data_IF_174093401249
#
_entry.id   IF_174093401249
#
_cell.length_a   1.000
_cell.length_b   1.000
_cell.length_c   1.000
_cell.angle_alpha   90.00
_cell.angle_beta   90.00
_cell.angle_gamma   90.00
#
_symmetry.space_group_name_H-M   'P 1'
#
loop_
_entity.id
_entity.type
_entity.pdbx_description
1 polymer ?
#
# COMPACT_ATOMS: atom_id res chain seq x y z
N UNK A 1 2.60 25.01 9.86
CA UNK A 1 3.15 24.09 8.31
C UNK A 1 2.57 24.29 7.36
N UNK A 2 2.73 25.02 6.45
CA UNK A 2 1.75 25.14 4.78
C UNK A 2 1.43 23.82 4.18
N UNK A 3 0.51 23.88 3.53
CA UNK A 3 -0.11 22.81 3.03
C UNK A 3 1.19 22.20 2.28
N UNK A 4 1.56 22.68 1.38
CA UNK A 4 2.83 22.82 0.32
C UNK A 4 3.74 21.93 1.16
N UNK A 5 4.40 21.97 1.93
CA UNK A 5 5.38 21.55 2.93
C UNK A 5 4.68 20.08 3.55
N UNK A 6 3.50 19.87 3.74
CA UNK A 6 3.10 18.76 4.45
C UNK A 6 2.61 17.65 3.30
N UNK A 7 2.70 18.26 2.11
CA UNK A 7 2.70 17.28 0.30
C UNK A 7 3.95 16.93 0.47
N UNK A 8 4.45 18.40 0.06
CA UNK A 8 6.44 17.62 -0.51
C UNK A 8 7.18 16.66 0.38
N UNK A 9 7.66 16.91 1.89
CA UNK A 9 8.18 16.26 2.34
C UNK A 9 7.96 15.21 2.22
N UNK A 10 6.44 14.42 2.93
CA UNK A 10 6.65 13.39 2.57
C UNK A 10 7.05 12.05 1.31
N UNK A 11 6.96 13.49 0.09
CA UNK A 11 7.39 12.70 -0.74
C UNK A 11 8.58 12.45 -0.94
N UNK A 12 9.19 13.87 -0.71
CA UNK A 12 10.98 13.93 -0.89
C UNK A 12 11.52 12.97 0.45
N UNK A 13 11.13 12.86 1.37
CA UNK A 13 11.56 11.86 2.09
C UNK A 13 11.35 10.32 2.04
N UNK A 14 9.83 10.32 1.31
CA UNK A 14 9.84 8.80 0.70
C UNK A 14 10.59 8.24 -0.49
N UNK A 15 10.99 9.27 -1.38
CA UNK A 15 11.78 8.90 -2.63
C UNK A 15 12.58 8.85 -1.96
N UNK A 16 13.59 9.66 -1.40
CA UNK A 16 14.80 9.29 -0.70
C UNK A 16 15.08 7.92 0.00
N UNK A 17 14.02 7.29 0.72
CA UNK A 17 13.90 6.40 1.20
C UNK A 17 14.07 5.23 -0.08
N UNK A 18 13.32 5.19 -1.01
CA UNK A 18 13.39 4.40 -2.25
C UNK A 18 14.56 4.18 -2.73
N UNK A 19 15.48 5.46 -3.09
CA UNK A 19 16.52 5.49 -3.82
C UNK A 19 17.21 5.01 -2.35
N UNK A 20 17.73 5.20 -1.31
CA UNK A 20 18.53 4.65 -0.52
C UNK A 20 18.60 2.54 0.42
N UNK A 21 16.83 2.91 0.30
CA UNK A 21 16.79 1.17 0.54
C UNK A 21 16.69 0.06 -0.55
N UNK A 22 16.06 0.49 -1.30
CA UNK A 22 15.34 -0.15 -2.78
C UNK A 22 14.84 -0.99 -2.16
N UNK A 23 13.05 -1.11 -2.28
CA UNK A 23 12.47 -2.10 -1.51
C UNK A 23 12.45 -3.97 -1.53
N UNK A 24 13.34 -3.67 -0.42
CA UNK A 24 14.01 -5.23 -0.43
C UNK A 24 13.46 -6.30 0.01
N UNK A 25 13.67 -7.39 -1.01
CA UNK A 25 13.16 -8.63 -1.33
C UNK A 25 12.95 -9.28 0.05
N UNK A 26 11.44 -9.41 0.50
CA UNK A 26 11.17 -10.36 1.63
C UNK A 26 10.45 -9.13 2.82
N UNK A 27 10.80 -7.94 2.53
CA UNK A 27 10.18 -6.72 3.66
C UNK A 27 8.58 -7.28 3.50
N UNK A 28 7.66 -6.73 5.01
CA UNK A 28 6.37 -7.25 4.92
C UNK A 28 6.06 -5.71 4.26
N UNK A 29 5.34 -6.51 2.54
CA UNK A 29 5.20 -4.95 1.78
C UNK A 29 3.40 -5.18 1.87
N UNK A 30 2.18 -4.59 1.97
CA UNK A 30 1.22 -4.19 1.94
C UNK A 30 0.42 -5.07 0.71
N UNK A 31 1.16 -5.11 -0.06
CA UNK A 31 0.19 -5.65 -1.21
C UNK A 31 0.76 -7.15 -1.58
N UNK A 32 1.55 -7.52 -0.80
CA UNK A 32 1.71 -8.89 -0.69
C UNK A 32 0.55 -9.59 0.12
N UNK A 33 0.43 -8.74 1.64
CA UNK A 33 -0.42 -9.36 2.16
C UNK A 33 -1.79 -9.17 1.46
N UNK A 34 -2.32 -8.09 1.13
CA UNK A 34 -3.33 -7.62 -0.29
C UNK A 34 -3.76 -9.08 -0.94
N UNK A 35 -2.63 -9.15 -1.44
CA UNK A 35 -2.64 -10.87 -2.60
C UNK A 35 -2.83 -11.92 -1.88
N UNK A 36 -1.83 -12.14 -0.89
CA UNK A 36 -2.69 -13.55 0.27
C UNK A 36 -4.19 -13.31 0.74
N UNK A 37 -4.23 -12.27 0.58
CA UNK A 37 -5.97 -11.90 1.22
C UNK A 37 -7.37 -12.56 -0.46
N UNK A 38 -6.41 -11.93 -1.15
CA UNK A 38 -7.41 -12.25 -2.42
C UNK A 38 -7.18 -13.78 -2.62
N UNK A 39 -6.12 -14.53 -2.50
CA UNK A 39 -5.74 -16.02 -2.72
C UNK A 39 -6.71 -16.74 -1.74
N UNK A 40 -6.25 -16.45 -0.46
CA UNK A 40 -7.02 -17.03 0.49
C UNK A 40 -8.70 -16.56 0.53
N UNK A 41 -9.46 -15.58 -0.17
CA UNK A 41 -10.79 -15.19 -0.47
C UNK A 41 -10.78 -16.11 -1.70
N UNK A 42 -10.20 -16.48 -3.12
CA UNK A 42 -10.65 -17.10 -4.15
C UNK A 42 -10.54 -18.80 -3.63
N UNK A 43 -9.90 -19.27 -3.28
CA UNK A 43 -9.59 -20.09 -2.86
C UNK A 43 -11.00 -21.10 -1.93
N UNK A 44 -11.37 -19.80 -1.06
CA UNK A 44 -12.48 -20.05 -0.43
C UNK A 44 -14.11 -19.47 -1.38
N UNK A 45 -13.93 -19.28 -2.13
CA UNK A 45 -15.00 -18.48 -3.16
C UNK A 45 -15.53 -18.81 -4.62
N UNK A 46 -14.68 -19.24 -4.95
CA UNK A 46 -14.04 -19.31 -6.44
C UNK A 46 -14.73 -20.71 -6.78
N UNK A 47 -15.44 -22.03 -5.90
CA UNK A 47 -15.60 -23.14 -6.27
C UNK A 47 -17.72 -22.95 -6.21
N UNK A 48 -17.91 -23.91 -7.03
CA UNK A 48 -19.49 -24.16 -7.20
C UNK A 48 -20.15 -23.65 -8.40
N UNK A 49 -21.75 -22.78 -7.73
CA UNK A 49 -22.18 -22.36 -8.57
C UNK A 49 -22.19 -20.60 -8.11
N UNK A 50 -22.86 -19.89 -8.79
CA UNK A 50 -22.59 -18.04 -8.28
C UNK A 50 -21.32 -17.46 -7.99
N UNK A 51 -20.20 -18.37 -8.80
CA UNK A 51 -18.65 -17.12 -8.65
C UNK A 51 -18.67 -16.21 -9.04
N UNK A 52 -19.27 -15.65 -9.67
CA UNK A 52 -19.17 -14.67 -10.18
C UNK A 52 -20.06 -13.32 -9.30
N UNK A 53 -21.07 -13.89 -8.27
CA UNK A 53 -21.44 -12.83 -7.33
C UNK A 53 -20.67 -12.82 -6.39
N UNK A 54 -19.52 -14.45 -5.90
CA UNK A 54 -18.97 -14.17 -4.92
C UNK A 54 -17.31 -13.41 -5.02
N UNK A 55 -17.70 -13.15 -6.09
CA UNK A 55 -15.88 -12.51 -6.32
C UNK A 55 -16.38 -11.16 -6.49
N UNK A 56 -17.72 -10.64 -6.98
CA UNK A 56 -17.91 -9.43 -6.92
C UNK A 56 -17.90 -8.92 -5.53
N UNK A 57 -18.67 -9.96 -4.94
CA UNK A 57 -18.41 -9.50 -3.35
C UNK A 57 -17.18 -9.52 -2.29
N UNK A 58 -16.32 -10.08 -2.86
CA UNK A 58 -14.74 -10.57 -2.31
C UNK A 58 -13.92 -9.15 -2.89
N UNK A 59 -13.92 -8.71 -3.99
CA UNK A 59 -13.42 -7.40 -4.72
C UNK A 59 -14.01 -6.22 -4.16
N UNK A 60 -15.78 -6.37 -4.06
CA UNK A 60 -16.08 -5.14 -3.37
C UNK A 60 -15.66 -5.24 -1.76
N UNK A 61 -15.74 -5.75 -1.17
CA UNK A 61 -15.38 -6.10 0.69
C UNK A 61 -14.03 -5.74 0.64
N UNK A 62 -12.40 -6.15 0.14
CA UNK A 62 -11.18 -5.79 -0.27
C UNK A 62 -11.17 -4.46 -0.63
N UNK A 63 -11.41 -3.82 -1.95
CA UNK A 63 -11.58 -2.31 -2.06
C UNK A 63 -12.28 -1.74 -0.83
N UNK A 64 -13.55 -1.55 -0.51
CA UNK A 64 -14.41 -1.12 0.51
C UNK A 64 -13.48 -1.12 1.56
N UNK A 65 -13.02 -2.28 2.39
CA UNK A 65 -12.13 -2.44 3.69
C UNK A 65 -10.79 -1.73 3.72
N UNK A 66 -10.15 -1.60 2.24
CA UNK A 66 -8.95 -0.70 2.58
C UNK A 66 -9.23 0.80 2.06
N UNK A 67 -10.41 0.57 1.66
CA UNK A 67 -10.81 2.65 1.55
C UNK A 67 -10.83 2.65 3.23
N UNK A 68 -11.98 1.97 3.92
CA UNK A 68 -11.96 2.53 5.29
C UNK A 68 -11.35 2.27 6.15
N UNK A 69 -10.15 1.41 6.10
CA UNK A 69 -9.17 0.95 7.09
C UNK A 69 -7.92 2.13 7.10
N UNK A 70 -7.80 3.02 5.40
CA UNK A 70 -7.31 4.27 5.42
C UNK A 70 -7.72 4.97 5.74
N UNK A 71 -9.23 5.56 5.63
CA UNK A 71 -9.98 6.57 6.16
C UNK A 71 -10.19 6.53 7.61
N UNK A 72 -9.94 5.29 8.20
CA UNK A 72 -9.77 5.50 9.83
C UNK A 72 -8.88 5.82 10.19
N UNK A 73 -7.27 5.11 9.32
CA UNK A 73 -5.86 5.82 9.67
C UNK A 73 -5.88 6.81 9.38
N UNK A 74 -6.35 7.44 8.56
CA UNK A 74 -6.15 9.03 8.00
C UNK A 74 -6.70 9.92 9.40
N UNK A 75 -7.68 9.39 9.87
CA UNK A 75 -8.74 10.15 10.84
C UNK A 75 -7.81 9.74 12.47
N UNK A 76 -7.52 8.79 12.58
CA UNK A 76 -6.53 8.56 13.46
C UNK A 76 -5.35 9.47 13.59
N UNK A 77 -5.07 9.40 12.36
CA UNK A 77 -3.62 10.76 12.65
C UNK A 77 -3.83 11.88 12.52
N UNK A 78 -4.31 12.07 12.33
CA UNK A 78 -5.01 13.76 12.70
C UNK A 78 -5.25 13.97 14.25
N UNK A 79 -5.48 12.63 15.26
CA UNK A 79 -5.80 13.16 16.69
C UNK A 79 -4.22 13.01 17.22
N UNK A 80 -2.75 12.61 16.80
CA UNK A 80 -1.54 12.30 16.87
C UNK A 80 -0.34 13.69 16.56
N UNK A 81 0.80 13.72 17.07
CA UNK A 81 1.46 14.93 16.68
C UNK A 81 1.63 15.11 14.79
N UNK A 82 1.46 15.98 14.31
CA UNK A 82 2.26 16.14 12.94
C UNK A 82 3.43 15.60 12.41
N UNK A 83 4.09 14.99 13.04
CA UNK A 83 5.32 14.14 12.85
C UNK A 83 5.22 13.01 12.47
N UNK A 84 4.48 12.27 13.33
CA UNK A 84 3.54 10.57 13.29
C UNK A 84 3.44 10.82 11.99
N UNK A 85 2.34 11.88 12.08
CA UNK A 85 1.80 12.03 10.72
C UNK A 85 2.34 11.77 8.92
N UNK A 86 3.31 12.61 9.46
CA UNK A 86 4.66 12.78 8.08
C UNK A 86 5.43 11.69 7.90
N UNK A 87 5.79 11.04 9.21
CA UNK A 87 6.15 10.04 8.78
C UNK A 87 5.54 8.40 8.38
N UNK A 88 4.76 8.19 8.83
CA UNK A 88 3.47 7.32 8.34
C UNK A 88 3.16 7.74 6.60
N UNK A 89 2.85 8.76 6.53
CA UNK A 89 2.29 8.93 5.15
C UNK A 89 4.19 9.05 4.28
N UNK A 90 5.61 9.26 5.06
CA UNK A 90 6.15 8.91 4.07
C UNK A 90 6.97 7.45 4.07
N UNK A 91 6.11 6.51 4.70
CA UNK A 91 6.35 5.11 4.87
C UNK A 91 5.12 4.82 3.87
N UNK A 92 4.49 5.26 3.32
CA UNK A 92 3.24 4.78 2.35
C UNK A 92 3.44 5.26 1.16
N UNK A 93 4.23 6.17 0.72
CA UNK A 93 4.93 6.50 0.03
C UNK A 93 6.07 6.07 -0.63
N UNK A 94 6.95 5.95 0.05
CA UNK A 94 8.09 4.71 0.32
C UNK A 94 7.54 3.28 -0.54
N UNK A 95 6.44 2.59 0.02
CA UNK A 95 5.83 1.65 -0.40
C UNK A 95 5.16 1.73 -1.83
N UNK A 96 4.44 2.93 -1.75
CA UNK A 96 3.58 3.28 -3.26
C UNK A 96 4.81 3.29 -4.34
N UNK A 97 6.28 4.01 -4.11
CA UNK A 97 7.45 4.35 -5.21
C UNK A 97 8.20 2.55 -5.34
N UNK A 98 7.93 2.89 -6.38
CA UNK A 98 8.85 1.33 -7.14
C UNK A 98 10.06 1.74 -8.31
N UNK A 99 10.55 3.18 -7.53
CA UNK A 99 11.74 3.87 -8.91
C UNK A 99 12.83 2.94 -8.73
N UNK A 100 13.23 2.17 -7.73
CA UNK A 100 14.95 1.60 -7.89
C UNK A 100 14.93 0.20 -8.05
N UNK A 101 13.58 -0.42 -7.71
CA UNK A 101 12.82 -1.97 -7.85
C UNK A 101 12.89 -2.23 -9.09
N UNK A 102 11.64 -1.39 -9.80
CA UNK A 102 11.61 -1.79 -11.10
C UNK A 102 12.88 -1.86 -12.13
N UNK A 103 13.72 -0.60 -11.72
CA UNK A 103 15.26 -0.41 -12.78
C UNK A 103 15.98 -1.75 -12.58
N UNK A 104 15.94 -2.63 -11.38
CA UNK A 104 16.77 -3.16 -11.01
C UNK A 104 15.78 -4.57 -11.28
N UNK A 105 14.94 -4.87 -11.41
CA UNK A 105 14.36 -6.23 -11.57
C UNK A 105 14.20 -6.04 -13.36
N UNK A 106 13.92 -5.00 -13.94
CA UNK A 106 14.29 -4.32 -15.34
C UNK A 106 15.46 -5.11 -16.07
N UNK A 107 16.23 -4.71 -15.06
CA UNK A 107 17.58 -5.20 -16.00
C UNK A 107 17.91 -6.47 -15.07
N UNK A 108 17.41 -7.86 -14.52
CA UNK A 108 17.62 -8.86 -14.07
C UNK A 108 17.03 -9.63 -15.26
N UNK A 109 16.04 -9.37 -15.93
CA UNK A 109 14.97 -10.07 -17.32
C UNK A 109 15.61 -9.59 -18.51
N UNK A 110 16.83 -8.47 -18.89
CA UNK A 110 16.97 -7.89 -19.66
C UNK A 110 18.32 -8.52 -19.94
#
# INVERSE_FOLDING_TARGET
MDRFTRLAAPLALGYALDLLLADPEGWPHPVRTYGALIAAGEQRLNHGGQRFAKGALLAGGLVGGTYAAFALLAKGLRRLPPAVGMAINSAWVFYGLANTGLVREGRAVF
#
